data_IF_098012821448
#
_entry.id   IF_098012821448
#
_cell.length_a   1.000
_cell.length_b   1.000
_cell.length_c   1.000
_cell.angle_alpha   90.00
_cell.angle_beta   90.00
_cell.angle_gamma   90.00
#
_symmetry.space_group_name_H-M   'P 1'
#
loop_
_entity.id
_entity.type
_entity.pdbx_description
1 polymer ?
#
# COMPACT_ATOMS: atom_id res chain seq x y z
N UNK A 1 -16.20 -1.23 -15.09
CA UNK A 1 -16.46 -0.28 -14.15
C UNK A 1 -15.74 -0.50 -13.02
N UNK A 2 -15.88 -1.98 -12.34
CA UNK A 2 -14.57 -2.20 -11.16
C UNK A 2 -13.17 -1.83 -10.68
N UNK A 3 -12.48 -1.91 -11.91
CA UNK A 3 -11.10 -1.62 -12.23
C UNK A 3 -10.90 -0.27 -11.99
N UNK A 4 -11.92 0.74 -12.41
CA UNK A 4 -11.83 2.03 -12.52
C UNK A 4 -11.75 1.96 -10.93
N UNK A 5 -12.78 1.49 -10.08
CA UNK A 5 -12.96 1.80 -9.09
C UNK A 5 -12.11 1.60 -7.89
N UNK A 6 -10.97 0.40 -8.28
CA UNK A 6 -10.29 0.11 -7.77
C UNK A 6 -8.77 0.99 -7.74
N UNK A 7 -8.52 1.29 -8.84
CA UNK A 7 -7.54 2.26 -9.38
C UNK A 7 -7.66 3.21 -8.63
N UNK A 8 -8.81 3.98 -8.54
CA UNK A 8 -9.62 5.14 -8.12
C UNK A 8 -9.13 5.13 -6.25
N UNK A 9 -9.60 3.87 -5.68
CA UNK A 9 -9.50 4.03 -4.86
C UNK A 9 -7.95 3.34 -4.15
N UNK A 10 -7.21 3.09 -4.90
CA UNK A 10 -5.76 2.59 -4.68
C UNK A 10 -4.63 4.54 -4.60
N UNK A 11 -5.26 4.80 -5.56
CA UNK A 11 -4.74 6.19 -5.46
C UNK A 11 -5.16 7.46 -4.42
N UNK A 12 -6.06 6.94 -3.92
CA UNK A 12 -5.97 7.75 -2.60
C UNK A 12 -6.15 7.09 -1.79
N UNK A 13 -4.99 5.46 -1.33
CA UNK A 13 -4.95 5.00 -0.41
C UNK A 13 -3.37 5.30 -0.41
N UNK A 14 -3.01 5.89 -1.92
CA UNK A 14 -1.53 5.90 -1.94
C UNK A 14 -0.86 7.23 -1.83
N UNK A 15 -1.86 8.16 -2.06
CA UNK A 15 -1.58 10.14 -1.95
C UNK A 15 -1.76 10.07 -0.64
N UNK A 16 -3.02 9.10 0.66
CA UNK A 16 -2.85 8.94 1.76
C UNK A 16 -1.28 8.69 2.56
N UNK A 17 -1.19 7.52 2.21
CA UNK A 17 0.14 7.21 2.35
C UNK A 17 1.28 7.99 2.39
N UNK A 18 1.62 8.38 1.12
CA UNK A 18 2.55 9.36 0.77
C UNK A 18 2.83 10.62 1.58
N UNK A 19 1.15 11.10 2.01
CA UNK A 19 1.03 12.65 2.63
C UNK A 19 1.38 12.17 4.24
N UNK A 20 1.34 11.27 4.54
CA UNK A 20 1.89 11.08 6.11
C UNK A 20 2.94 10.48 6.09
N UNK A 21 3.55 9.80 5.33
CA UNK A 21 4.94 9.84 4.77
C UNK A 21 5.94 10.60 5.07
N UNK A 22 5.13 11.56 3.56
CA UNK A 22 5.90 13.12 3.72
C UNK A 22 6.10 14.44 4.80
N UNK A 23 4.40 13.77 6.11
CA UNK A 23 4.87 14.71 7.26
C UNK A 23 5.65 13.93 8.09
N UNK A 24 6.37 12.39 8.40
CA UNK A 24 7.00 12.17 9.03
C UNK A 24 8.46 12.20 8.46
N UNK A 25 8.73 12.10 7.19
CA UNK A 25 10.16 12.90 6.72
C UNK A 25 10.26 13.89 6.90
N UNK A 26 9.15 14.82 6.31
CA UNK A 26 9.72 16.20 6.24
C UNK A 26 9.25 17.16 7.25
N UNK A 27 8.17 16.57 8.17
CA UNK A 27 8.37 17.47 9.49
C UNK A 27 8.69 16.89 11.04
N UNK A 28 7.95 15.72 11.12
CA UNK A 28 8.39 14.93 12.20
C UNK A 28 9.85 14.73 12.59
N UNK A 29 10.54 14.30 11.65
CA UNK A 29 12.25 13.82 12.00
C UNK A 29 13.23 15.17 12.18
N UNK A 30 12.54 16.11 10.94
CA UNK A 30 13.17 17.30 11.11
C UNK A 30 12.97 18.20 12.73
N UNK A 31 11.99 18.20 13.26
CA UNK A 31 11.31 18.20 14.60
C UNK A 31 12.06 17.74 15.71
N UNK A 32 12.94 16.45 15.28
CA UNK A 32 13.73 15.71 16.47
C UNK A 32 15.15 15.38 16.28
N UNK A 33 15.52 16.83 15.23
CA UNK A 33 16.78 16.75 14.74
C UNK A 33 17.49 15.43 13.57
N UNK A 34 16.53 15.04 13.16
CA UNK A 34 16.85 14.01 12.31
C UNK A 34 16.43 14.68 10.54
N UNK A 35 17.55 14.93 9.88
CA UNK A 35 16.90 15.33 8.96
C UNK A 35 17.80 14.41 7.43
N UNK A 36 16.82 13.00 7.33
CA UNK A 36 17.18 11.91 6.48
C UNK A 36 18.14 12.81 5.07
N UNK A 37 18.11 11.86 4.19
CA UNK A 37 19.03 12.23 2.77
C UNK A 37 17.65 11.86 2.15
N UNK A 38 17.57 12.03 1.07
CA UNK A 38 16.94 11.69 -0.48
C UNK A 38 15.35 12.25 0.44
N UNK A 39 14.86 12.47 1.37
CA UNK A 39 13.27 12.94 1.63
C UNK A 39 12.70 13.06 0.49
N UNK A 40 12.66 13.84 -0.58
CA UNK A 40 12.09 14.38 -1.53
C UNK A 40 11.55 12.59 -2.15
N UNK A 41 12.83 12.24 -2.91
CA UNK A 41 13.11 11.24 -3.43
C UNK A 41 12.15 9.80 -3.28
N UNK A 42 11.99 9.84 -1.32
CA UNK A 42 11.70 9.00 -0.79
C UNK A 42 10.14 8.97 -0.91
N UNK A 43 9.58 10.31 -0.46
CA UNK A 43 8.20 10.76 -0.90
C UNK A 43 7.51 10.35 -2.36
N UNK A 44 8.45 10.63 -3.52
CA UNK A 44 7.78 10.50 -4.60
C UNK A 44 8.05 9.12 -4.93
N UNK A 45 9.05 8.39 -4.36
CA UNK A 45 9.04 6.71 -4.15
C UNK A 45 7.88 6.09 -4.02
N UNK A 46 7.22 6.39 -2.46
CA UNK A 46 6.20 6.13 -1.73
C UNK A 46 4.77 5.97 -2.37
N UNK A 47 4.80 7.37 -3.17
CA UNK A 47 3.58 7.77 -4.36
C UNK A 47 3.63 6.73 -5.02
N UNK A 48 4.50 6.67 -6.03
CA UNK A 48 4.79 5.50 -7.35
C UNK A 48 5.15 4.31 -6.95
N UNK A 49 5.44 3.73 -5.80
CA UNK A 49 5.58 2.21 -5.45
C UNK A 49 4.41 2.17 -4.77
N UNK A 50 3.56 2.71 -4.02
CA UNK A 50 2.26 2.58 -3.19
C UNK A 50 0.82 2.77 -4.45
N UNK A 51 1.03 2.97 -6.01
CA UNK A 51 0.29 2.46 -7.25
C UNK A 51 0.21 1.03 -6.72
N UNK A 52 1.24 0.00 -7.01
CA UNK A 52 1.36 -1.80 -6.60
C UNK A 52 0.75 -1.99 -5.62
N UNK A 53 -0.41 -2.43 -5.56
CA UNK A 53 -1.13 -3.34 -4.27
C UNK A 53 0.04 -4.20 -3.49
N UNK A 54 0.11 -4.23 -2.27
CA UNK A 54 0.87 -4.73 -1.36
C UNK A 54 2.24 -4.73 -1.53
N UNK A 55 2.93 -4.81 -2.75
CA UNK A 55 4.35 -4.93 -3.19
C UNK A 55 4.68 -3.30 -2.78
N UNK A 56 4.34 -2.25 -3.21
CA UNK A 56 4.44 -1.06 -3.10
C UNK A 56 5.11 -0.53 -1.90
N UNK A 57 3.90 -1.20 -0.88
CA UNK A 57 4.58 -0.96 0.48
C UNK A 57 5.71 -1.33 1.08
N UNK A 58 5.81 -2.79 0.34
CA UNK A 58 7.08 -3.50 0.85
C UNK A 58 8.27 -2.96 0.37
N UNK A 59 8.53 -1.79 -0.69
CA UNK A 59 9.36 -1.77 -1.37
C UNK A 59 9.86 0.01 -0.85
N UNK A 60 8.80 0.90 -0.96
CA UNK A 60 8.97 2.12 0.00
C UNK A 60 8.99 1.87 1.01
N UNK A 61 8.43 0.44 2.40
CA UNK A 61 8.85 0.49 3.61
C UNK A 61 10.32 0.14 3.90
N UNK A 62 11.20 -0.81 2.85
CA UNK A 62 12.19 -1.20 2.98
C UNK A 62 13.22 0.20 2.84
N UNK A 63 12.82 0.65 1.97
CA UNK A 63 13.79 1.77 1.20
C UNK A 63 13.82 2.57 2.58
N UNK A 64 12.77 3.09 3.17
CA UNK A 64 12.59 4.29 3.92
C UNK A 64 13.75 3.21 5.49
N UNK A 65 13.34 2.08 5.75
CA UNK A 65 13.75 1.63 7.26
C UNK A 65 15.77 1.59 6.32
N UNK A 66 16.62 0.81 4.99
CA UNK A 66 17.55 1.16 4.60
C UNK A 66 18.01 2.31 5.31
N UNK A 67 17.38 3.07 4.29
CA UNK A 67 17.95 5.03 4.26
C UNK A 67 17.95 5.48 5.77
N UNK A 68 17.15 5.41 6.94
CA UNK A 68 17.07 5.65 7.89
C UNK A 68 17.83 4.93 9.09
N UNK A 69 18.63 3.28 8.54
CA UNK A 69 19.92 2.99 9.17
C UNK A 69 20.41 2.97 9.00
N UNK A 70 20.92 4.20 7.75
CA UNK A 70 21.96 4.59 7.01
C UNK A 70 22.54 5.66 7.90
N UNK A 71 21.35 6.57 8.51
CA UNK A 71 21.42 7.75 9.27
C UNK A 71 22.10 7.43 10.88
N UNK A 72 21.24 6.73 11.05
CA UNK A 72 21.29 6.31 13.10
C UNK A 72 20.46 4.98 13.15
N UNK A 73 20.16 4.21 14.13
CA UNK A 73 19.77 3.10 14.36
C UNK A 73 18.72 3.94 15.41
N UNK A 74 18.90 4.90 15.63
CA UNK A 74 17.88 6.10 16.49
C UNK A 74 16.45 6.31 15.37
N UNK A 75 16.76 6.68 14.39
CA UNK A 75 16.02 6.94 12.85
C UNK A 75 15.50 5.77 12.32
N UNK A 76 16.40 4.26 12.33
CA UNK A 76 15.42 3.16 11.88
C UNK A 76 14.75 2.86 12.91
N UNK A 77 14.53 2.61 14.49
CA UNK A 77 13.73 2.33 15.23
C UNK A 77 12.52 3.73 15.14
N UNK A 78 12.60 4.92 14.82
CA UNK A 78 12.09 5.83 14.47
C UNK A 78 10.95 5.38 13.32
N UNK A 79 11.20 4.98 12.34
CA UNK A 79 11.00 4.61 11.32
C UNK A 79 10.05 3.31 11.17
N UNK A 80 10.60 2.31 11.91
CA UNK A 80 9.80 1.09 12.06
C UNK A 80 8.57 1.11 13.13
N UNK A 81 8.68 2.03 13.86
CA UNK A 81 7.68 2.80 15.05
C UNK A 81 6.20 3.25 13.85
N UNK A 82 6.76 4.18 12.90
CA UNK A 82 5.98 4.93 12.53
C UNK A 82 5.57 3.74 11.18
N UNK A 83 6.09 2.97 10.98
CA UNK A 83 5.65 2.11 9.36
C UNK A 83 5.11 1.21 10.01
N UNK A 84 4.74 0.46 11.40
CA UNK A 84 3.72 -0.17 11.94
C UNK A 84 2.44 0.57 11.89
N UNK A 85 2.70 2.08 12.76
CA UNK A 85 1.71 2.69 13.18
C UNK A 85 0.77 3.11 11.37
N UNK A 86 1.55 3.63 10.52
CA UNK A 86 0.70 4.34 9.41
C UNK A 86 0.30 2.39 8.67
N UNK A 87 0.74 1.45 8.73
CA UNK A 87 0.26 0.49 7.83
C UNK A 87 -1.20 0.02 8.46
N UNK A 88 -0.80 -0.44 10.30
CA UNK A 88 -2.09 -0.48 10.58
C UNK A 88 -2.91 0.77 10.20
N UNK A 89 -2.73 1.76 10.58
CA UNK A 89 -3.82 3.00 9.76
C UNK A 89 -4.65 2.70 8.33
N UNK A 90 -3.57 2.15 7.43
CA UNK A 90 -3.55 1.81 6.38
C UNK A 90 -4.84 1.01 5.85
N UNK A 91 -4.95 -0.35 6.83
CA UNK A 91 -5.92 -1.22 6.64
C UNK A 91 -6.55 -1.06 6.70
N UNK A 92 -6.92 0.08 8.23
CA UNK A 92 -8.59 0.75 8.75
C UNK A 92 -9.44 1.02 7.03
N UNK A 93 -8.40 2.04 6.90
CA UNK A 93 -8.74 3.10 5.29
C UNK A 93 -8.77 2.34 4.26
N UNK A 94 -8.17 1.01 3.91
CA UNK A 94 -8.58 0.31 2.40
C UNK A 94 -9.68 -0.09 3.44
N UNK A 95 -10.14 -0.79 4.11
CA UNK A 95 -11.36 -1.69 4.64
C UNK A 95 -12.46 -0.55 4.23
N UNK A 96 -12.29 0.91 4.78
CA UNK A 96 -13.68 1.72 4.42
C UNK A 96 -13.34 2.36 2.92
N UNK A 97 -12.33 2.19 2.54
CA UNK A 97 -12.52 3.01 1.17
C UNK A 97 -12.88 2.00 0.12
N UNK A 98 -12.16 0.67 0.02
CA UNK A 98 -12.05 -0.24 -0.99
C UNK A 98 -13.80 -1.26 -0.22
N UNK A 99 -14.10 -0.94 0.43
CA UNK A 99 -15.43 -1.62 1.31
C UNK A 99 -16.62 -0.67 0.86
N UNK A 100 -16.32 0.65 0.63
CA UNK A 100 -17.00 1.60 -0.23
C UNK A 100 -17.63 1.63 -1.51
N UNK A 101 -16.75 0.73 -2.06
CA UNK A 101 -16.53 0.68 -3.24
C UNK A 101 -17.15 -0.48 -3.95
N UNK A 102 -17.03 -1.44 -3.49
CA UNK A 102 -16.89 -2.91 -4.44
C UNK A 102 -17.35 -4.08 -3.54
N UNK A 103 -18.36 -3.68 -2.55
CA UNK A 103 -18.46 -5.45 -1.48
C UNK A 103 -17.91 -6.57 -1.41
N UNK A 104 -16.38 -6.39 -1.88
CA UNK A 104 -15.85 -7.76 -1.92
C UNK A 104 -14.77 -7.62 -0.57
N UNK A 105 -14.67 -8.87 0.36
CA UNK A 105 -14.42 -9.23 1.61
C UNK A 105 -13.21 -9.15 1.31
N UNK A 106 -12.63 -8.22 2.13
CA UNK A 106 -11.06 -8.58 2.43
C UNK A 106 -10.52 -10.39 1.95
N UNK A 107 -10.48 -10.94 2.63
CA UNK A 107 -9.90 -12.71 2.71
C UNK A 107 -10.60 -12.80 1.25
N UNK A 108 -11.42 -12.29 0.77
CA UNK A 108 -11.26 -13.14 -0.70
C UNK A 108 -10.33 -12.80 -1.73
N UNK A 109 -9.98 -11.40 -1.93
CA UNK A 109 -9.10 -10.89 -2.68
C UNK A 109 -7.55 -11.23 -1.75
N UNK A 110 -7.35 -11.63 -0.46
CA UNK A 110 -6.33 -12.01 0.14
C UNK A 110 -5.91 -13.45 -0.61
N UNK A 111 -7.07 -14.54 -0.49
CA UNK A 111 -7.51 -15.74 -0.82
C UNK A 111 -6.59 -15.88 -2.87
N UNK A 112 -7.34 -14.65 -3.06
CA UNK A 112 -7.03 -14.69 -4.79
C UNK A 112 -5.72 -14.28 -5.10
N UNK A 113 -5.20 -13.35 -4.23
CA UNK A 113 -3.59 -13.06 -4.14
C UNK A 113 -2.86 -14.37 -3.99
N UNK A 114 -2.82 -14.71 -3.02
CA UNK A 114 -2.39 -16.40 -2.58
C UNK A 114 -1.94 -17.58 -3.61
N UNK A 115 -3.60 -17.50 -3.92
CA UNK A 115 -3.77 -18.89 -5.46
C UNK A 115 -3.22 -18.12 -6.82
N UNK A 116 -3.08 -17.07 -7.44
CA UNK A 116 -2.47 -16.45 -8.57
C UNK A 116 -1.20 -16.23 -7.88
N UNK A 117 -0.33 -15.81 -6.86
CA UNK A 117 0.62 -16.08 -6.28
C UNK A 117 1.31 -17.17 -6.62
N UNK A 118 0.74 -18.48 -5.74
CA UNK A 118 1.26 -19.96 -6.48
C UNK A 118 1.02 -20.42 -7.29
N UNK A 119 0.09 -19.66 -8.61
CA UNK A 119 -0.16 -20.37 -9.60
C UNK A 119 1.11 -19.54 -10.86
N UNK A 120 1.08 -18.02 -10.90
CA UNK A 120 2.32 -17.12 -11.26
C UNK A 120 3.21 -16.32 -10.58
N UNK A 121 3.70 -16.37 -9.34
CA UNK A 121 4.36 -15.87 -9.12
C UNK A 121 4.29 -14.06 -8.56
N UNK A 122 5.09 -13.30 -9.16
CA UNK A 122 4.54 -12.23 -8.92
C UNK A 122 3.70 -11.74 -9.18
N UNK A 123 4.15 -11.96 -11.16
CA UNK A 123 3.21 -11.54 -11.51
C UNK A 123 1.74 -11.51 -11.36
N UNK A 124 1.61 -13.23 -10.72
CA UNK A 124 0.13 -13.51 -10.38
C UNK A 124 -0.40 -12.49 -9.05
N UNK A 125 0.38 -12.42 -8.31
CA UNK A 125 0.40 -11.58 -6.83
C UNK A 125 -0.35 -9.97 -7.76
N UNK A 126 0.17 -9.65 -8.36
CA UNK A 126 0.28 -8.37 -9.14
C UNK A 126 -1.63 -8.15 -9.50
N UNK A 127 -1.72 -9.68 -10.53
CA UNK A 127 -2.85 -9.22 -11.26
C UNK A 127 -4.05 -9.82 -10.62
N UNK A 128 -3.90 -10.43 -9.32
CA UNK A 128 -4.93 -11.13 -8.57
C UNK A 128 -5.75 -10.18 -8.34
N UNK A 129 -5.94 -8.89 -7.95
CA UNK A 129 -6.88 -8.25 -7.44
C UNK A 129 -8.31 -7.76 -8.66
N UNK A 130 -7.19 -7.59 -9.93
CA UNK A 130 -7.94 -7.26 -11.17
C UNK A 130 -8.73 -8.27 -12.09
N UNK A 131 -8.13 -9.66 -11.83
CA UNK A 131 -8.65 -10.53 -11.68
C UNK A 131 -10.27 -11.17 -11.38
N UNK A 132 -9.52 -11.07 -9.93
CA UNK A 132 -10.75 -11.45 -9.11
C UNK A 132 -11.81 -10.44 -9.13
N UNK A 133 -11.58 -8.94 -9.39
CA UNK A 133 -12.82 -8.64 -9.72
C UNK A 133 -13.73 -8.68 -10.63
N UNK A 134 -12.81 -8.65 -11.91
CA UNK A 134 -13.17 -9.06 -12.72
C UNK A 134 -14.31 -9.95 -13.02
N UNK A 135 -13.75 -11.46 -12.46
CA UNK A 135 -14.48 -12.98 -12.18
C UNK A 135 -16.06 -12.56 -11.60
N UNK A 136 -15.63 -12.05 -9.88
CA UNK A 136 -16.99 -11.36 -9.35
C UNK A 136 -18.02 -11.04 -9.87
N UNK A 137 -17.02 -9.49 -10.54
CA UNK A 137 -18.67 -8.93 -11.40
C UNK A 137 -19.10 -9.76 -12.21
N UNK A 138 -18.44 -10.46 -13.28
CA UNK A 138 -18.92 -11.60 -14.30
C UNK A 138 -20.12 -12.58 -13.76
N UNK A 139 -20.05 -12.98 -12.28
CA UNK A 139 -20.64 -13.95 -11.79
C UNK A 139 -22.12 -13.32 -11.14
N UNK A 140 -21.93 -11.93 -10.81
CA UNK A 140 -22.52 -11.66 -10.27
C UNK A 140 -23.65 -10.38 -11.45
N UNK A 141 -22.98 -10.69 -12.76
CA UNK A 141 -24.05 -10.28 -13.73
C UNK A 141 -24.91 -11.33 -14.28
N UNK A 142 -24.50 -12.50 -14.03
CA UNK A 142 -24.65 -13.76 -14.37
C UNK A 142 -25.89 -14.07 -13.05
N UNK A 143 -25.97 -13.57 -12.03
CA UNK A 143 -26.91 -14.11 -11.37
C UNK A 143 -26.38 -15.62 -10.19
N UNK A 144 -25.06 -16.19 -10.77
CA UNK A 144 -24.43 -16.77 -9.91
C UNK A 144 -24.10 -16.41 -8.26
N UNK A 145 -24.09 -15.72 -8.36
CA UNK A 145 -23.71 -14.84 -6.37
C UNK A 145 -24.16 -13.60 -5.91
#
# INVERSE_FOLDING_TARGET
EAFRRIVFAQVRISALNTTLTALYLAVLLPLAGVRLPLVKTLIVLTFLAGLLPVIGNLISNTVIVVVSMSYSAGAALGALIFLVVIHKLEYFLNARIVGSEIKARAWELLLAMLVMEAAFGMAGLIAAPIYYAYLKMELAARGLI
#
